data_IF_705856792479
#
_entry.id   IF_705856792479
#
_cell.length_a   1.000
_cell.length_b   1.000
_cell.length_c   1.000
_cell.angle_alpha   90.00
_cell.angle_beta   90.00
_cell.angle_gamma   90.00
#
_symmetry.space_group_name_H-M   'P 1'
#
loop_
_entity.id
_entity.type
_entity.pdbx_description
1 polymer ?
#
# COMPACT_ATOMS: atom_id res chain seq x y z
N UNK A 1 -10.41 23.74 -38.14
CA UNK A 1 -10.83 24.64 -37.01
C UNK A 1 -11.99 24.17 -36.23
N UNK A 2 -10.98 23.97 -35.12
CA UNK A 2 -11.43 23.80 -33.76
C UNK A 2 -10.24 23.61 -32.70
N UNK A 3 -9.87 24.56 -32.51
CA UNK A 3 -9.35 24.74 -31.17
C UNK A 3 -9.01 24.16 -29.83
N UNK A 4 -8.24 23.01 -29.48
CA UNK A 4 -8.77 21.97 -28.13
C UNK A 4 -7.55 23.28 -27.67
N UNK A 5 -7.71 23.74 -26.98
CA UNK A 5 -7.36 24.79 -25.94
C UNK A 5 -5.96 23.62 -24.66
N UNK A 6 -5.47 24.10 -24.32
CA UNK A 6 -4.60 23.71 -23.32
C UNK A 6 -5.31 23.17 -22.18
N UNK A 7 -4.98 22.51 -21.82
CA UNK A 7 -5.47 21.71 -20.09
C UNK A 7 -3.85 21.46 -19.33
N UNK A 8 -3.97 22.91 -18.61
CA UNK A 8 -2.79 22.96 -17.84
C UNK A 8 -3.56 21.76 -16.49
N UNK A 9 -2.34 21.07 -16.36
CA UNK A 9 -2.22 19.74 -14.92
C UNK A 9 -2.38 20.97 -13.88
N UNK A 10 -2.95 21.20 -13.31
CA UNK A 10 -3.52 21.93 -12.12
C UNK A 10 -3.03 20.99 -11.09
N UNK A 11 -1.69 21.80 -10.68
CA UNK A 11 -0.79 21.06 -9.63
C UNK A 11 -2.15 21.10 -7.92
N UNK A 12 -1.93 19.72 -7.60
CA UNK A 12 -3.03 19.70 -6.66
C UNK A 12 -2.50 20.60 -5.41
N UNK A 13 -3.73 21.61 -5.49
CA UNK A 13 -3.50 22.58 -4.04
C UNK A 13 -3.01 22.18 -2.65
N UNK A 14 -1.62 22.93 -2.41
CA UNK A 14 -1.10 22.88 -1.41
C UNK A 14 -2.35 22.31 -0.50
N UNK A 15 -1.60 20.43 0.81
CA UNK A 15 -2.60 21.06 1.94
C UNK A 15 -3.06 21.75 2.49
N UNK A 16 -3.74 22.12 3.20
CA UNK A 16 -4.53 23.08 4.01
C UNK A 16 -3.44 23.74 4.73
N UNK A 17 -2.84 25.34 4.54
CA UNK A 17 -2.23 25.96 5.51
C UNK A 17 -2.73 26.03 6.82
N UNK A 18 -2.27 25.26 8.05
CA UNK A 18 -2.29 25.89 9.19
C UNK A 18 -3.97 25.86 9.71
N UNK A 19 -4.83 25.38 9.33
CA UNK A 19 -5.66 25.28 9.95
C UNK A 19 -6.14 23.89 11.12
N UNK A 20 -4.71 23.85 11.83
CA UNK A 20 -4.66 23.13 12.74
C UNK A 20 -5.37 23.38 13.96
N UNK A 21 -6.52 23.99 14.11
CA UNK A 21 -7.62 23.53 14.97
C UNK A 21 -7.83 21.94 15.18
N UNK A 22 -7.59 21.93 16.49
CA UNK A 22 -7.27 20.57 17.11
C UNK A 22 -8.72 19.88 16.73
N UNK A 23 -8.65 18.61 15.51
CA UNK A 23 -9.63 17.69 14.78
C UNK A 23 -9.08 16.55 15.95
N UNK A 24 -9.66 16.09 17.38
CA UNK A 24 -8.99 15.46 18.20
C UNK A 24 -10.43 14.14 18.00
N UNK A 25 -11.14 14.18 17.68
CA UNK A 25 -12.39 13.37 18.02
C UNK A 25 -13.01 12.88 16.55
N UNK A 26 -13.40 11.59 16.59
CA UNK A 26 -14.13 10.77 15.24
C UNK A 26 -15.53 12.14 15.10
N UNK A 27 -16.13 12.46 15.94
CA UNK A 27 -17.40 13.06 15.30
C UNK A 27 -17.43 14.55 14.66
N UNK A 28 -16.26 14.60 15.05
CA UNK A 28 -15.48 16.37 14.01
C UNK A 28 -15.51 15.61 12.36
N UNK A 29 -14.21 14.71 12.61
CA UNK A 29 -13.53 14.28 11.16
C UNK A 29 -14.68 13.64 10.21
N UNK A 30 -15.87 12.66 11.13
CA UNK A 30 -16.66 12.32 9.91
C UNK A 30 -17.28 13.40 9.41
N UNK A 31 -17.64 14.62 10.00
CA UNK A 31 -18.49 16.23 9.36
C UNK A 31 -17.39 16.78 8.08
N UNK A 32 -16.37 16.09 7.89
CA UNK A 32 -15.01 16.90 6.52
C UNK A 32 -16.28 16.56 5.53
N UNK A 33 -16.46 17.15 4.78
CA UNK A 33 -16.75 17.15 3.78
C UNK A 33 -16.15 16.95 2.52
N UNK A 34 -14.88 17.63 2.36
CA UNK A 34 -13.95 17.07 1.21
C UNK A 34 -13.11 15.46 1.67
N UNK A 35 -13.58 15.03 1.38
CA UNK A 35 -13.22 13.64 1.09
C UNK A 35 -12.01 12.94 1.49
N UNK A 36 -10.99 13.93 0.92
CA UNK A 36 -9.19 13.52 0.39
C UNK A 36 -8.81 14.46 2.01
N UNK A 37 -9.17 15.46 2.34
CA UNK A 37 -9.06 15.90 3.91
C UNK A 37 -9.56 15.08 5.33
N UNK A 38 -10.81 14.19 4.74
CA UNK A 38 -11.42 13.73 5.88
C UNK A 38 -10.57 12.35 5.91
N UNK A 39 -10.19 11.60 4.77
CA UNK A 39 -9.31 10.48 4.98
C UNK A 39 -8.31 10.84 5.63
N UNK A 40 -7.08 11.87 5.30
CA UNK A 40 -6.09 12.47 5.78
C UNK A 40 -6.54 12.14 7.73
N UNK A 41 -7.53 13.24 8.29
CA UNK A 41 -7.50 13.20 9.54
C UNK A 41 -7.62 11.57 9.84
N UNK A 42 -8.86 11.11 9.49
CA UNK A 42 -9.60 9.97 9.83
C UNK A 42 -8.39 8.41 9.99
N UNK A 43 -7.41 8.17 8.90
CA UNK A 43 -5.89 7.85 8.75
C UNK A 43 -5.08 8.00 9.66
N UNK A 44 -4.81 9.44 10.55
CA UNK A 44 -4.01 9.78 11.13
C UNK A 44 -4.64 9.36 12.97
N UNK A 45 -5.75 9.68 12.55
CA UNK A 45 -6.71 9.23 13.93
C UNK A 45 -6.81 7.72 14.41
N UNK A 46 -7.13 7.05 13.69
CA UNK A 46 -6.72 5.39 13.61
C UNK A 46 -5.80 4.88 13.97
N UNK A 47 -5.13 5.05 13.24
CA UNK A 47 -3.43 4.66 13.48
C UNK A 47 -2.82 5.13 14.73
N UNK A 48 -3.06 6.58 15.35
CA UNK A 48 -2.73 6.78 16.92
C UNK A 48 -3.76 6.51 17.79
N UNK A 49 -4.42 6.27 17.77
CA UNK A 49 -5.69 5.82 18.79
C UNK A 49 -5.62 4.37 18.70
N UNK A 50 -4.90 2.94 17.97
CA UNK A 50 -4.64 2.04 17.83
C UNK A 50 -3.06 1.56 17.45
N UNK A 51 -2.38 1.82 18.20
CA UNK A 51 -0.51 2.16 17.84
C UNK A 51 -0.53 0.19 17.71
N UNK A 52 -1.24 -0.63 18.40
CA UNK A 52 -0.75 -1.54 18.56
C UNK A 52 -1.73 -2.85 18.05
N UNK A 53 -2.29 -2.39 16.80
CA UNK A 53 -3.37 -3.23 15.85
C UNK A 53 -2.48 -3.62 14.38
N UNK A 54 -2.66 -4.92 14.18
CA UNK A 54 -2.21 -4.81 13.14
C UNK A 54 -2.74 -4.15 11.67
N UNK A 55 -2.25 -3.33 10.82
CA UNK A 55 -2.74 -2.51 10.10
C UNK A 55 -2.37 -2.78 8.54
N UNK A 56 -3.39 -2.97 7.57
CA UNK A 56 -3.49 -2.70 6.26
C UNK A 56 -3.77 -1.40 6.07
N UNK A 57 -2.75 -1.04 5.03
CA UNK A 57 -3.46 0.62 4.48
C UNK A 57 -2.73 0.05 2.94
N UNK A 58 -4.26 0.92 2.58
CA UNK A 58 -4.30 0.56 1.12
C UNK A 58 -5.35 1.95 0.26
N UNK A 59 -4.99 1.86 -1.13
CA UNK A 59 -5.72 3.58 -1.40
C UNK A 59 -5.47 4.44 -1.03
N UNK A 60 -6.67 5.28 -1.02
CA UNK A 60 -6.46 6.56 -0.63
C UNK A 60 -5.81 6.92 0.65
N UNK A 61 -5.89 5.80 1.68
CA UNK A 61 -5.35 6.14 3.11
C UNK A 61 -3.61 6.21 2.68
N UNK A 62 -2.93 5.86 1.64
CA UNK A 62 -1.51 5.58 1.00
C UNK A 62 -1.43 6.90 0.40
N UNK A 63 -2.23 7.49 -0.09
CA UNK A 63 -2.29 8.98 -0.82
C UNK A 63 -2.08 9.85 0.37
N UNK A 64 -3.06 10.02 1.20
CA UNK A 64 -3.07 11.11 1.96
C UNK A 64 -2.27 10.92 3.78
N UNK A 65 -1.86 9.73 4.17
CA UNK A 65 -0.85 9.90 5.08
C UNK A 65 0.84 10.17 4.91
N UNK A 66 1.43 10.50 5.86
CA UNK A 66 2.86 11.04 6.02
C UNK A 66 3.34 9.53 6.36
N UNK A 67 4.58 9.69 5.98
CA UNK A 67 5.61 8.37 6.31
C UNK A 67 6.03 8.41 7.54
N UNK A 68 5.57 9.15 8.59
CA UNK A 68 6.11 9.09 10.32
C UNK A 68 5.32 8.55 10.91
N UNK A 69 3.72 8.30 10.52
CA UNK A 69 2.48 7.36 10.86
C UNK A 69 2.74 6.24 10.58
N UNK A 70 3.67 5.61 9.75
CA UNK A 70 3.73 4.17 9.22
C UNK A 70 3.69 3.17 10.75
N UNK A 71 3.11 2.65 11.13
CA UNK A 71 2.96 1.80 12.38
C UNK A 71 3.97 0.46 11.64
N UNK A 72 4.70 0.61 13.03
CA UNK A 72 5.83 -0.79 13.03
C UNK A 72 4.78 -2.04 12.47
N UNK A 73 5.52 -2.93 11.38
CA UNK A 73 5.05 -4.39 11.13
C UNK A 73 3.38 -3.93 10.28
N UNK A 74 3.39 -2.70 9.48
CA UNK A 74 2.08 -2.29 9.13
C UNK A 74 2.15 -3.41 7.39
N UNK A 75 1.58 -3.22 6.98
CA UNK A 75 1.31 -3.67 5.56
C UNK A 75 0.48 -3.06 4.71
N UNK A 76 1.63 -2.32 3.50
CA UNK A 76 0.92 -1.44 2.79
C UNK A 76 0.99 -1.88 1.61
N UNK A 77 0.02 -1.52 0.96
CA UNK A 77 -0.31 -2.45 -0.91
C UNK A 77 -0.51 -1.13 -2.20
N UNK A 78 0.39 -0.69 -1.77
CA UNK A 78 -0.02 0.29 -3.18
C UNK A 78 0.29 -0.07 -4.36
N UNK A 79 0.10 0.37 -5.71
CA UNK A 79 0.30 0.13 -6.82
C UNK A 79 1.25 1.06 -7.06
N UNK A 80 2.27 1.33 -8.21
CA UNK A 80 3.10 1.87 -8.68
C UNK A 80 2.91 3.46 -8.19
N UNK A 81 2.31 4.28 -8.91
CA UNK A 81 1.93 5.75 -8.43
C UNK A 81 1.78 5.94 -7.33
N UNK A 82 1.02 4.82 -6.31
CA UNK A 82 1.02 5.17 -4.84
C UNK A 82 2.19 5.47 -4.36
N UNK A 83 3.20 4.36 -5.04
CA UNK A 83 4.64 3.95 -4.09
C UNK A 83 5.63 5.16 -4.78
N UNK A 84 5.68 5.84 -5.94
CA UNK A 84 6.26 6.77 -5.90
C UNK A 84 5.74 8.12 -5.65
N UNK A 85 4.36 8.06 -4.94
CA UNK A 85 4.07 8.68 -4.31
C UNK A 85 4.07 9.00 -2.71
N UNK A 86 4.57 7.97 -1.93
CA UNK A 86 5.25 7.91 -0.64
C UNK A 86 6.76 8.09 -0.52
N UNK A 87 7.45 7.99 -1.96
CA UNK A 87 8.97 7.71 -2.10
C UNK A 87 8.91 9.54 -2.04
N UNK A 88 8.26 10.00 -3.03
CA UNK A 88 8.12 11.59 -2.88
C UNK A 88 8.06 12.26 -1.60
N UNK A 89 7.48 11.80 -0.52
CA UNK A 89 7.48 12.59 0.63
C UNK A 89 8.33 12.10 1.58
N UNK A 90 9.71 11.30 1.12
CA UNK A 90 10.93 11.01 1.79
C UNK A 90 12.15 12.46 2.00
N UNK A 91 11.25 13.58 1.11
CA UNK A 91 12.79 14.67 1.11
C UNK A 91 11.93 15.52 2.28
N UNK A 92 10.47 15.19 2.66
CA UNK A 92 9.62 16.08 3.75
C UNK A 92 9.99 15.84 4.75
N UNK A 93 9.80 14.09 4.76
CA UNK A 93 10.57 13.24 6.28
C UNK A 93 11.67 13.63 6.83
N UNK A 94 12.61 13.71 5.48
CA UNK A 94 14.33 13.71 5.96
C UNK A 94 14.13 14.99 6.79
N UNK A 95 13.52 15.93 6.18
CA UNK A 95 13.59 17.86 7.01
C UNK A 95 13.04 17.60 8.52
N UNK A 96 12.41 15.90 9.15
CA UNK A 96 11.89 16.34 10.55
C UNK A 96 12.69 15.66 11.38
N UNK A 97 13.83 14.42 10.75
CA UNK A 97 14.82 13.96 11.65
C UNK A 97 16.13 14.34 11.53
N UNK A 98 16.53 14.07 12.83
CA UNK A 98 17.66 14.67 13.35
C UNK A 98 19.41 13.77 13.51
N UNK A 99 18.61 12.27 13.11
CA UNK A 99 19.63 11.54 12.87
C UNK A 99 20.12 11.36 12.24
N UNK A 100 21.75 11.23 11.43
CA UNK A 100 22.44 11.20 10.11
C UNK A 100 22.79 9.85 10.25
N UNK A 101 22.35 8.55 10.65
CA UNK A 101 22.19 7.30 10.02
C UNK A 101 21.32 6.97 8.72
N UNK A 102 19.99 7.46 10.00
CA UNK A 102 18.56 7.41 8.86
C UNK A 102 18.77 8.42 7.80
N UNK A 103 19.48 9.61 7.91
CA UNK A 103 19.54 10.54 6.61
C UNK A 103 20.14 9.47 5.09
N UNK A 104 21.27 8.63 5.57
CA UNK A 104 21.96 8.62 4.44
C UNK A 104 21.82 7.48 3.97
N UNK A 105 20.63 6.67 4.44
CA UNK A 105 19.78 5.56 3.50
C UNK A 105 18.81 6.45 3.04
N UNK A 106 18.22 7.62 2.78
CA UNK A 106 17.24 8.56 2.51
C UNK A 106 17.74 8.65 1.39
N UNK A 107 19.49 8.88 1.42
CA UNK A 107 19.40 9.67 0.14
C UNK A 107 19.72 8.63 -0.93
N UNK A 108 19.61 6.94 -1.02
CA UNK A 108 20.05 6.15 -1.82
C UNK A 108 18.44 6.04 -2.98
N UNK A 109 17.63 6.74 -2.33
CA UNK A 109 16.21 6.76 -2.76
C UNK A 109 16.52 7.88 -4.09
N UNK A 110 17.25 8.28 -4.19
CA UNK A 110 17.25 9.56 -5.17
C UNK A 110 18.95 9.01 -6.45
N UNK A 111 19.42 7.92 -6.27
CA UNK A 111 19.76 7.08 -7.25
C UNK A 111 18.81 6.17 -7.82
N UNK A 112 19.37 5.91 -9.23
CA UNK A 112 18.59 5.55 -10.52
C UNK A 112 18.78 3.66 -9.91
N UNK A 113 17.89 3.28 -9.19
CA UNK A 113 17.84 2.16 -8.26
C UNK A 113 16.53 1.29 -8.87
N UNK A 114 16.56 -0.28 -9.17
CA UNK A 114 15.38 -0.99 -9.65
C UNK A 114 14.45 -0.58 -8.27
N UNK A 115 13.25 -0.88 -8.98
CA UNK A 115 11.80 -0.87 -8.20
C UNK A 115 11.98 -1.70 -7.00
N UNK A 116 12.42 -2.95 -7.18
CA UNK A 116 12.42 -3.69 -6.21
C UNK A 116 13.85 -3.34 -4.77
N UNK A 117 14.43 -3.33 -5.36
CA UNK A 117 15.97 -1.98 -4.53
C UNK A 117 14.91 -1.51 -3.79
N UNK A 118 14.07 -0.55 -4.26
CA UNK A 118 13.43 0.74 -3.82
C UNK A 118 12.18 0.35 -2.81
N UNK A 119 11.41 -0.77 -2.86
CA UNK A 119 10.85 -1.90 -2.08
C UNK A 119 11.20 -2.22 -0.70
N UNK A 120 12.38 -2.82 -0.67
CA UNK A 120 13.05 -3.19 -0.01
C UNK A 120 13.94 -2.10 1.05
N UNK A 121 14.58 -0.74 0.50
CA UNK A 121 14.92 -0.18 1.46
C UNK A 121 13.62 0.33 2.08
N UNK A 122 12.83 0.67 1.16
CA UNK A 122 11.48 1.21 1.84
C UNK A 122 10.86 0.42 3.23
N UNK A 123 10.53 -0.83 3.09
CA UNK A 123 10.30 -1.86 3.84
C UNK A 123 11.00 -1.42 5.30
N UNK A 124 12.51 -1.67 4.61
CA UNK A 124 13.46 -1.68 6.18
C UNK A 124 13.46 -0.51 6.55
N UNK A 125 13.13 0.69 6.01
CA UNK A 125 13.79 2.34 6.71
C UNK A 125 12.18 2.54 7.57
N UNK A 126 11.04 1.72 7.20
CA UNK A 126 9.72 2.51 7.87
C UNK A 126 9.27 0.94 8.57
N UNK A 127 10.35 0.14 8.49
CA UNK A 127 9.67 -1.33 9.51
C UNK A 127 8.55 -1.38 9.46
N UNK A 128 8.52 -1.94 8.11
CA UNK A 128 6.94 -2.89 7.56
C UNK A 128 7.15 -3.74 6.42
N UNK A 129 6.04 -3.60 6.20
CA UNK A 129 6.32 -4.91 5.12
C UNK A 129 4.93 -4.09 3.47
N UNK A 130 6.00 -4.33 2.54
CA UNK A 130 5.62 -3.54 1.54
C UNK A 130 4.91 -4.46 0.43
N UNK A 131 3.53 -4.53 0.04
CA UNK A 131 2.94 -5.30 -1.66
C UNK A 131 3.07 -4.28 -2.39
N UNK A 132 4.06 -4.50 -3.18
CA UNK A 132 3.50 -3.42 -4.41
C UNK A 132 2.86 -4.10 -5.59
N UNK A 133 1.62 -3.90 -5.79
CA UNK A 133 0.90 -4.24 -6.88
C UNK A 133 1.07 -3.61 -8.33
N UNK A 134 1.50 -5.22 -9.17
CA UNK A 134 1.69 -5.09 -10.40
C UNK A 134 1.98 -6.21 -11.70
N UNK A 135 1.90 -6.65 -12.54
CA UNK A 135 2.08 -7.72 -13.12
C UNK A 135 2.95 -8.56 -12.12
N UNK A 136 4.17 -8.66 -12.08
CA UNK A 136 4.83 -9.42 -10.95
C UNK A 136 4.89 -8.25 -9.79
N UNK A 137 4.07 -8.76 -8.33
CA UNK A 137 4.30 -7.77 -7.42
C UNK A 137 5.30 -8.34 -6.31
N UNK A 138 5.65 -7.34 -5.87
CA UNK A 138 6.60 -7.55 -5.36
C UNK A 138 6.59 -7.12 -3.56
N UNK A 139 7.12 -8.23 -2.92
CA UNK A 139 6.68 -8.17 -1.43
C UNK A 139 7.90 -8.19 -0.81
N UNK A 140 8.56 -7.17 -0.08
CA UNK A 140 9.48 -7.03 1.18
C UNK A 140 9.16 -6.51 2.13
N UNK A 141 9.74 -7.00 3.44
CA UNK A 141 9.53 -6.96 4.51
C UNK A 141 10.77 -6.41 5.20
N UNK A 142 10.76 -5.61 6.12
CA UNK A 142 11.81 -5.29 6.74
C UNK A 142 11.86 -4.91 8.06
N UNK A 143 12.53 -5.78 8.87
CA UNK A 143 12.48 -5.66 10.42
C UNK A 143 13.63 -4.71 10.97
N UNK A 144 13.42 -3.84 11.51
CA UNK A 144 14.52 -3.67 12.24
C UNK A 144 13.86 -2.67 14.18
N UNK A 145 15.10 -2.96 15.03
CA UNK A 145 14.70 -2.94 16.07
C UNK A 145 16.03 -2.07 17.02
N UNK A 146 16.33 -1.05 17.08
CA UNK A 146 16.68 0.32 17.28
C UNK A 146 17.71 0.28 16.39
N UNK A 147 19.15 0.33 16.19
CA UNK A 147 20.52 0.10 14.95
C UNK A 147 20.29 -1.17 14.42
N UNK A 148 19.83 -2.10 15.07
CA UNK A 148 19.86 -3.65 14.55
C UNK A 148 18.83 -3.71 13.63
N UNK A 149 18.93 -4.17 12.29
CA UNK A 149 18.16 -4.45 11.51
C UNK A 149 18.40 -6.17 10.78
N UNK A 150 17.36 -6.72 10.78
CA UNK A 150 17.20 -8.31 10.05
C UNK A 150 17.79 -7.98 8.94
N UNK A 151 18.02 -8.94 8.10
CA UNK A 151 17.86 -8.91 6.90
C UNK A 151 16.47 -8.60 6.33
N UNK A 152 16.38 -8.59 5.09
CA UNK A 152 14.99 -7.75 4.36
C UNK A 152 14.32 -9.08 3.72
N UNK A 153 13.65 -9.68 4.03
CA UNK A 153 13.35 -10.62 3.32
C UNK A 153 11.82 -10.13 2.55
N UNK A 154 12.52 -10.79 0.57
CA UNK A 154 12.06 -10.39 -0.35
C UNK A 154 11.56 -11.58 -1.10
N UNK A 155 10.23 -11.33 -2.00
CA UNK A 155 9.69 -12.52 -2.82
C UNK A 155 8.68 -11.47 -3.77
N UNK A 156 8.97 -12.39 -5.17
CA UNK A 156 7.78 -11.97 -6.39
C UNK A 156 6.93 -12.61 -6.66
N UNK A 157 5.66 -11.98 -6.66
CA UNK A 157 4.74 -13.30 -6.72
C UNK A 157 4.25 -13.04 -8.49
N UNK A 158 4.62 -14.11 -9.21
CA UNK A 158 3.72 -13.96 -10.23
C UNK A 158 2.52 -14.21 -10.50
N UNK A 159 1.99 -14.34 -11.80
CA UNK A 159 1.04 -14.42 -12.99
C UNK A 159 -0.25 -13.62 -12.42
N UNK A 160 -1.34 -14.30 -12.65
CA UNK A 160 -2.52 -13.38 -12.72
C UNK A 160 -2.81 -12.64 -14.12
N UNK A 161 -3.73 -11.86 -14.49
CA UNK A 161 -3.78 -11.58 -15.84
C UNK A 161 -4.45 -10.28 -16.27
N UNK A 162 -4.47 -9.70 -17.70
CA UNK A 162 -5.10 -8.31 -17.65
C UNK A 162 -6.97 -8.20 -17.52
N UNK A 163 -7.25 -9.30 -17.06
CA UNK A 163 -8.74 -9.45 -16.90
C UNK A 163 -8.53 -8.41 -15.01
N UNK A 164 -7.86 -8.84 -14.58
CA UNK A 164 -7.80 -8.19 -13.07
C UNK A 164 -7.29 -7.16 -12.90
N UNK A 165 -7.34 -5.86 -14.25
CA UNK A 165 -7.10 -4.81 -14.29
C UNK A 165 -8.42 -3.91 -14.11
N UNK A 166 -9.20 -4.03 -13.39
CA UNK A 166 -10.81 -3.79 -13.02
C UNK A 166 -10.56 -2.62 -11.89
N UNK A 167 -11.77 -1.91 -11.51
CA UNK A 167 -12.40 -1.84 -10.76
C UNK A 167 -12.54 -2.39 -9.27
N UNK A 168 -12.27 -2.38 -8.34
CA UNK A 168 -12.49 -3.59 -7.23
C UNK A 168 -11.68 -4.80 -6.86
N UNK A 169 -10.61 -5.54 -7.75
CA UNK A 169 -9.75 -5.96 -7.51
C UNK A 169 -8.60 -5.71 -6.58
N UNK A 170 -8.22 -4.72 -6.50
CA UNK A 170 -7.46 -4.36 -5.69
C UNK A 170 -8.19 -4.49 -3.96
N UNK A 171 -9.71 -3.91 -4.15
CA UNK A 171 -10.23 -4.39 -2.78
C UNK A 171 -10.21 -5.15 -1.96
N UNK A 172 -10.73 -6.45 -3.08
CA UNK A 172 -10.08 -7.78 -2.92
C UNK A 172 -9.10 -8.10 -2.41
N UNK A 173 -7.76 -8.06 -2.70
CA UNK A 173 -6.49 -8.15 -2.42
C UNK A 173 -6.31 -7.61 -1.11
N UNK A 174 -6.38 -6.49 -0.96
CA UNK A 174 -6.27 -5.67 0.93
C UNK A 174 -7.15 -6.44 1.41
N UNK A 175 -8.43 -6.81 1.16
CA UNK A 175 -9.51 -7.56 2.07
C UNK A 175 -8.49 -9.26 2.54
N UNK A 176 -8.28 -9.62 1.23
CA UNK A 176 -7.46 -11.11 2.02
C UNK A 176 -6.14 -10.88 2.53
N UNK A 177 -5.46 -9.63 2.22
CA UNK A 177 -4.28 -9.52 2.79
C UNK A 177 -4.99 -8.94 4.64
N UNK A 178 -5.67 -8.45 4.58
CA UNK A 178 -6.07 -8.29 5.87
C UNK A 178 -6.89 -9.68 6.79
N UNK A 179 -7.29 -9.85 5.75
CA UNK A 179 -8.01 -11.42 6.57
C UNK A 179 -6.89 -12.42 7.21
N UNK A 180 -6.07 -12.43 5.96
CA UNK A 180 -4.89 -13.28 6.35
C UNK A 180 -3.77 -13.09 7.28
N UNK A 181 -3.82 -11.18 7.54
CA UNK A 181 -2.44 -11.29 8.59
C UNK A 181 -3.46 -11.05 10.20
N UNK A 182 -4.33 -11.44 10.32
CA UNK A 182 -5.30 -11.92 11.36
C UNK A 182 -4.27 -12.93 12.07
N UNK A 183 -3.89 -13.84 11.28
CA UNK A 183 -3.36 -15.52 11.93
C UNK A 183 -1.92 -15.28 11.59
N UNK A 184 -1.67 -14.31 10.61
CA UNK A 184 0.29 -14.71 10.30
C UNK A 184 0.83 -13.59 10.44
N UNK A 185 2.01 -13.87 10.24
CA UNK A 185 3.18 -12.79 10.17
C UNK A 185 2.82 -11.95 8.85
N UNK A 186 3.36 -10.62 8.82
CA UNK A 186 2.88 -9.73 7.84
C UNK A 186 3.37 -10.02 6.22
N UNK A 187 4.72 -10.79 6.13
CA UNK A 187 4.92 -11.09 5.03
C UNK A 187 4.41 -12.14 4.27
N UNK A 188 4.06 -13.16 5.18
CA UNK A 188 3.16 -14.31 4.84
C UNK A 188 1.98 -13.99 4.58
N UNK A 189 1.39 -13.37 4.95
CA UNK A 189 -0.37 -12.54 5.05
C UNK A 189 0.17 -11.79 3.48
N UNK A 190 0.73 -11.28 3.21
CA UNK A 190 0.96 -10.32 2.28
C UNK A 190 0.94 -11.36 0.96
N UNK A 191 2.36 -12.01 0.99
CA UNK A 191 2.88 -12.65 -0.29
C UNK A 191 1.75 -14.25 -0.49
N UNK A 192 1.22 -14.67 0.64
CA UNK A 192 0.09 -15.49 0.42
C UNK A 192 -1.19 -15.18 -0.59
N UNK A 193 -1.65 -13.99 0.46
CA UNK A 193 -2.81 -13.09 -0.38
C UNK A 193 -2.73 -12.92 -1.90
N UNK A 194 -1.31 -12.21 -2.44
CA UNK A 194 -1.32 -11.94 -3.41
C UNK A 194 -0.74 -13.53 -4.40
N UNK A 195 -0.60 -14.39 -3.99
CA UNK A 195 -0.54 -15.66 -4.69
C UNK A 195 -1.93 -16.43 -4.79
N UNK A 196 -2.81 -16.45 -3.59
CA UNK A 196 -4.33 -16.83 -4.26
C UNK A 196 -4.74 -15.81 -5.14
N UNK A 197 -4.82 -14.43 -4.78
CA UNK A 197 -5.41 -13.56 -5.25
C UNK A 197 -4.87 -13.92 -7.06
N UNK A 198 -3.79 -13.39 -7.24
CA UNK A 198 -3.33 -13.83 -8.80
C UNK A 198 -3.50 -15.44 -9.22
N UNK A 199 -3.78 -16.38 -8.51
CA UNK A 199 -4.13 -18.13 -8.57
C UNK A 199 -5.60 -17.43 -8.76
N UNK A 200 -6.35 -17.23 -8.28
CA UNK A 200 -7.85 -16.98 -8.30
C UNK A 200 -8.24 -16.23 -10.29
N UNK A 201 -7.49 -15.36 -10.29
CA UNK A 201 -7.71 -14.63 -11.48
C UNK A 201 -7.20 -15.61 -12.90
N UNK A 202 -6.38 -16.44 -12.55
CA UNK A 202 -5.84 -17.41 -13.27
C UNK A 202 -6.89 -18.44 -14.13
N UNK A 203 -7.73 -19.00 -12.84
CA UNK A 203 -8.89 -19.88 -12.58
C UNK A 203 -10.23 -19.34 -13.24
N UNK A 204 -10.50 -18.09 -13.24
CA UNK A 204 -11.05 -17.34 -13.46
C UNK A 204 -10.86 -17.00 -15.62
N UNK A 205 -9.96 -16.81 -15.98
CA UNK A 205 -9.31 -16.46 -17.34
C UNK A 205 -9.17 -17.74 -17.72
N UNK A 206 -9.26 -19.06 -17.12
CA UNK A 206 -9.54 -20.03 -17.80
C UNK A 206 -10.68 -20.38 -17.91
N UNK A 207 -11.59 -19.84 -17.29
CA UNK A 207 -13.02 -19.88 -17.32
C UNK A 207 -14.15 -19.10 -18.59
N UNK A 208 -13.81 -17.88 -18.04
CA UNK A 208 -14.43 -16.66 -18.88
C UNK A 208 -13.49 -15.75 -19.66
N UNK A 209 -12.62 -16.41 -19.72
CA UNK A 209 -11.27 -15.34 -20.41
C UNK A 209 -11.03 -14.14 -19.35
N UNK A 210 -11.47 -12.77 -20.10
CA UNK A 210 -11.08 -11.39 -19.41
C UNK A 210 -12.07 -11.03 -19.13
N UNK A 211 -13.50 -11.57 -19.21
CA UNK A 211 -15.18 -11.14 -18.90
C UNK A 211 -15.25 -11.51 -17.59
N UNK A 212 -14.38 -11.36 -16.59
CA UNK A 212 -15.02 -11.04 -14.85
C UNK A 212 -14.91 -10.09 -14.62
N UNK A 213 -15.40 -9.83 -12.90
CA UNK A 213 -15.33 -8.95 -12.48
C UNK A 213 -14.67 -9.08 -10.84
N UNK A 214 -14.78 -8.09 -10.05
CA UNK A 214 -14.29 -8.13 -8.53
C UNK A 214 -14.91 -8.96 -8.08
N UNK A 215 -16.25 -9.16 -8.17
CA UNK A 215 -16.92 -10.29 -7.27
C UNK A 215 -17.25 -11.61 -7.61
N UNK A 216 -17.06 -11.61 -9.08
CA UNK A 216 -16.65 -12.97 -9.84
C UNK A 216 -15.06 -13.62 -9.15
N UNK A 217 -14.35 -12.82 -9.15
CA UNK A 217 -12.81 -12.88 -8.13
C UNK A 217 -13.11 -13.25 -6.69
N UNK A 218 -14.04 -13.12 -6.19
CA UNK A 218 -14.58 -13.30 -4.50
C UNK A 218 -14.75 -14.86 -4.74
N UNK A 219 -15.99 -15.02 -5.29
CA UNK A 219 -16.13 -16.17 -5.25
C UNK A 219 -15.28 -17.43 -5.89
N UNK A 220 -14.53 -16.67 -6.53
CA UNK A 220 -13.00 -17.64 -6.97
C UNK A 220 -12.44 -18.18 -5.72
N UNK A 221 -12.23 -17.28 -5.36
CA UNK A 221 -11.30 -17.47 -4.38
C UNK A 221 -10.85 -18.68 -3.38
N UNK A 222 -12.32 -18.85 -2.48
CA UNK A 222 -12.42 -20.36 -1.69
C UNK A 222 -12.12 -21.52 -2.57
N UNK A 223 -12.72 -21.52 -3.99
CA UNK A 223 -12.66 -22.70 -5.21
C UNK A 223 -10.69 -22.91 -5.40
N UNK A 224 -10.40 -21.98 -5.62
CA UNK A 224 -8.54 -21.94 -5.79
C UNK A 224 -8.03 -22.20 -4.70
N UNK A 225 -8.55 -21.63 -3.51
CA UNK A 225 -7.84 -22.22 -2.09
C UNK A 225 -8.11 -23.27 -1.61
N UNK A 226 -9.35 -23.37 -2.13
CA UNK A 226 -9.57 -25.58 -2.12
C UNK A 226 -8.65 -26.72 -2.88
N UNK A 227 -8.67 -26.04 -4.27
CA UNK A 227 -7.60 -26.63 -4.96
C UNK A 227 -6.37 -26.69 -4.36
N UNK A 228 -5.78 -25.89 -4.48
CA UNK A 228 -4.06 -24.79 -3.45
C UNK A 228 -4.21 -26.07 -2.77
N UNK A 229 -4.62 -25.94 -1.61
CA UNK A 229 -4.59 -26.48 -0.11
C UNK A 229 -5.05 -27.87 -0.19
N UNK A 230 -5.80 -27.96 -0.76
CA UNK A 230 -6.55 -29.76 -0.44
C UNK A 230 -6.41 -30.47 -1.16
N UNK A 231 -6.07 -30.58 -2.92
CA UNK A 231 -5.86 -31.34 -3.89
C UNK A 231 -4.43 -31.60 -4.43
#
# INVERSE_FOLDING_TARGET
>A
MVRTENAEIRNPKSLPSRQAGEIRNLKEIIKIENEGVQTYYLTKYLLEKYPKKKWVIDAGALQMMELSWIPHDAILTPHQGEFERLLSKITNYKLQITNKSQISNLEIFKQDISMEEKVKLFARTFNCTVLLKGERDIVCTGKCEGNVCLPTECGIVEGGNAGMTKGGTGDVLAGMVAALYTKNEAFLAAAGAAFVHKRAGEDLYTKNGYWYNASDLTDQIPQTMKRLFFL
#
